data_IF_475105604611
#
_entry.id   IF_475105604611
#
_cell.length_a   1.000
_cell.length_b   1.000
_cell.length_c   1.000
_cell.angle_alpha   90.00
_cell.angle_beta   90.00
_cell.angle_gamma   90.00
#
_symmetry.space_group_name_H-M   'P 1'
#
loop_
_entity.id
_entity.type
_entity.pdbx_description
1 polymer ?
#
# COMPACT_ATOMS: atom_id res chain seq x y z
N UNK A 1 -4.33 27.27 -10.86
CA UNK A 1 -4.24 25.89 -9.63
C UNK A 1 -3.05 24.61 -10.34
N UNK A 2 -1.99 24.76 -10.00
CA UNK A 2 -1.34 23.57 -10.24
C UNK A 2 -1.94 21.98 -10.40
N UNK A 3 -2.12 21.25 -12.14
CA UNK A 3 -2.71 20.20 -11.79
C UNK A 3 -2.13 19.42 -10.45
N UNK A 4 -3.63 18.98 -9.72
CA UNK A 4 -4.01 18.01 -8.56
C UNK A 4 -3.48 16.45 -8.80
N UNK A 5 -3.19 16.48 -10.19
CA UNK A 5 -3.09 14.63 -10.55
C UNK A 5 -1.67 14.82 -11.09
N UNK A 6 -0.87 13.46 -10.85
CA UNK A 6 0.75 12.98 -10.94
C UNK A 6 0.11 11.62 -11.40
N UNK A 7 0.64 11.43 -12.56
CA UNK A 7 0.65 10.13 -13.27
C UNK A 7 1.82 9.34 -12.93
N UNK A 8 1.62 8.02 -12.64
CA UNK A 8 2.62 6.91 -11.90
C UNK A 8 2.75 6.07 -12.93
N UNK A 9 3.74 5.80 -13.67
CA UNK A 9 4.09 4.86 -14.37
C UNK A 9 3.36 3.40 -13.74
N UNK A 10 2.72 2.52 -14.73
CA UNK A 10 2.38 1.39 -14.40
C UNK A 10 3.03 0.01 -14.89
N UNK A 11 3.59 -0.47 -13.99
CA UNK A 11 4.61 -2.41 -14.39
C UNK A 11 5.08 -1.95 -15.89
N UNK A 12 6.00 -0.90 -15.89
CA UNK A 12 6.61 -0.66 -17.52
C UNK A 12 6.03 -0.43 -18.17
N UNK A 13 4.44 -0.27 -18.18
CA UNK A 13 3.92 0.05 -19.75
C UNK A 13 3.90 1.43 -19.68
N UNK A 14 4.72 1.65 -20.97
CA UNK A 14 4.67 3.14 -21.47
C UNK A 14 3.18 3.95 -21.84
N UNK A 15 2.91 5.11 -21.58
CA UNK A 15 1.75 5.85 -21.86
C UNK A 15 1.72 5.92 -23.19
N UNK A 16 0.84 6.46 -23.72
CA UNK A 16 0.68 6.86 -25.00
C UNK A 16 1.29 8.39 -25.36
N UNK A 17 2.09 8.29 -26.62
CA UNK A 17 2.98 9.25 -26.96
C UNK A 17 2.70 10.53 -26.67
N UNK A 18 3.51 11.38 -25.60
CA UNK A 18 3.33 12.78 -25.23
C UNK A 18 2.85 12.60 -23.54
N UNK A 19 2.90 11.52 -22.92
CA UNK A 19 2.75 11.60 -21.46
C UNK A 19 3.94 10.90 -20.80
N UNK A 20 4.77 11.78 -19.81
CA UNK A 20 5.66 11.09 -19.22
C UNK A 20 5.60 11.15 -18.40
N UNK A 21 5.53 10.18 -17.38
CA UNK A 21 5.62 10.27 -16.23
C UNK A 21 6.85 10.03 -15.15
N UNK A 22 7.05 10.78 -14.29
CA UNK A 22 8.34 11.14 -13.91
C UNK A 22 8.72 9.81 -12.39
N UNK A 23 7.41 9.78 -12.17
CA UNK A 23 7.55 8.76 -11.31
C UNK A 23 7.34 6.86 -11.26
N UNK A 24 8.09 6.33 -11.24
CA UNK A 24 7.99 4.64 -11.86
C UNK A 24 7.34 4.25 -10.72
N UNK A 25 6.58 2.73 -10.83
CA UNK A 25 6.00 2.00 -9.71
C UNK A 25 7.29 0.77 -9.89
N UNK A 26 7.65 0.67 -8.28
CA UNK A 26 8.71 -0.26 -8.18
C UNK A 26 7.96 -1.40 -7.31
N UNK A 27 7.87 -2.75 -7.55
CA UNK A 27 7.19 -3.87 -6.61
C UNK A 27 7.79 -4.11 -5.30
N UNK A 28 7.25 -3.68 -4.32
CA UNK A 28 7.61 -3.71 -2.81
C UNK A 28 6.94 -4.77 -2.09
N UNK A 29 5.85 -5.97 -2.95
CA UNK A 29 5.53 -6.66 -1.76
C UNK A 29 6.05 -7.54 -1.25
N UNK A 30 5.64 -8.54 -0.38
CA UNK A 30 5.68 -9.39 1.10
C UNK A 30 7.31 -10.10 0.61
N UNK A 31 7.18 -11.27 -0.95
CA UNK A 31 8.09 -11.97 -1.32
C UNK A 31 9.00 -11.34 -1.88
N UNK A 32 9.42 -10.23 -1.95
CA UNK A 32 10.63 -9.50 -2.54
C UNK A 32 11.65 -9.61 -0.97
N UNK A 33 12.67 -9.64 -1.83
CA UNK A 33 14.06 -9.61 -1.05
C UNK A 33 15.03 -8.05 -1.35
N UNK A 34 14.93 -7.64 -2.28
CA UNK A 34 15.16 -6.57 -3.08
C UNK A 34 13.88 -5.73 -3.77
N UNK A 35 14.59 -4.61 -4.07
CA UNK A 35 14.02 -3.70 -5.43
C UNK A 35 14.34 -3.14 -6.18
N UNK A 36 14.37 -2.68 -6.73
CA UNK A 36 15.17 -2.12 -8.05
C UNK A 36 15.21 -0.75 -7.53
N UNK A 37 16.38 -0.20 -8.44
CA UNK A 37 17.31 0.95 -8.57
C UNK A 37 16.54 2.08 -8.81
N UNK A 38 15.51 2.89 -8.17
CA UNK A 38 14.94 4.14 -9.01
C UNK A 38 15.77 5.59 -8.78
N UNK A 39 15.60 6.68 -9.09
CA UNK A 39 15.67 7.79 -8.59
C UNK A 39 14.47 8.83 -8.07
N UNK A 40 13.37 8.37 -8.65
CA UNK A 40 11.96 9.10 -8.39
C UNK A 40 10.85 7.48 -8.61
N UNK A 41 10.33 6.84 -7.23
CA UNK A 41 9.36 5.77 -7.40
C UNK A 41 7.69 5.75 -6.60
N UNK A 42 6.75 5.31 -7.10
CA UNK A 42 6.25 4.88 -6.04
C UNK A 42 6.65 3.30 -5.64
N UNK A 43 6.75 2.82 -4.20
CA UNK A 43 6.74 1.39 -4.07
C UNK A 43 5.27 0.88 -3.91
N UNK A 44 5.16 0.21 -4.87
CA UNK A 44 3.45 -0.78 -4.87
C UNK A 44 3.79 -2.11 -4.51
N UNK A 45 3.27 -1.67 -2.89
CA UNK A 45 3.41 -2.51 -1.50
C UNK A 45 2.57 -3.32 -1.76
N UNK A 46 2.37 -4.44 -0.89
CA UNK A 46 1.21 -5.89 -0.81
C UNK A 46 -0.10 -5.68 -0.98
N UNK A 47 -0.40 -6.31 -1.85
CA UNK A 47 -1.76 -6.26 -2.67
C UNK A 47 -2.68 -7.64 -2.36
N UNK A 48 -3.99 -7.91 -1.51
CA UNK A 48 -4.50 -9.42 -1.60
C UNK A 48 -3.96 -10.55 -2.50
N UNK A 49 -3.38 -10.50 -3.71
CA UNK A 49 -3.47 -11.53 -4.66
C UNK A 49 -2.41 -12.59 -4.08
N UNK A 50 -2.91 -14.08 -3.59
CA UNK A 50 -2.66 -14.90 -3.26
C UNK A 50 -2.18 -15.57 -3.73
N UNK A 51 -1.20 -16.09 -5.36
CA UNK A 51 -0.73 -16.67 -5.82
C UNK A 51 1.35 -16.97 -4.97
N UNK A 52 1.72 -15.39 -4.75
CA UNK A 52 3.03 -15.09 -4.36
C UNK A 52 3.42 -16.41 -3.21
N UNK A 53 4.88 -17.00 -2.95
CA UNK A 53 5.00 -17.12 -1.61
C UNK A 53 5.43 -16.57 -1.08
N UNK A 54 5.06 -16.66 0.52
CA UNK A 54 5.78 -15.65 1.55
C UNK A 54 6.70 -16.25 2.34
N UNK A 55 7.69 -16.31 1.99
CA UNK A 55 9.55 -16.96 2.14
C UNK A 55 10.16 -16.49 2.07
N UNK A 56 10.09 -15.09 1.99
CA UNK A 56 11.37 -14.44 1.53
C UNK A 56 12.29 -13.87 3.28
N UNK A 57 13.79 -13.92 3.12
CA UNK A 57 14.42 -14.09 4.52
C UNK A 57 13.87 -12.56 5.32
N UNK A 58 13.34 -11.01 4.22
CA UNK A 58 13.50 -10.40 5.44
C UNK A 58 11.99 -10.39 5.87
N UNK A 59 10.58 -11.33 5.02
CA UNK A 59 9.35 -11.24 5.86
C UNK A 59 9.65 -12.30 7.13
N UNK A 60 10.35 -13.54 6.94
CA UNK A 60 10.89 -14.40 8.40
C UNK A 60 10.85 -13.54 9.11
N UNK A 61 11.35 -12.39 9.23
CA UNK A 61 11.82 -11.40 10.74
C UNK A 61 9.94 -10.86 11.06
N UNK A 62 9.31 -11.23 10.74
CA UNK A 62 7.86 -10.17 10.69
C UNK A 62 6.82 -11.52 11.13
N UNK A 63 6.71 -11.93 12.64
CA UNK A 63 5.92 -12.83 12.31
C UNK A 63 4.31 -12.68 12.37
N UNK A 64 4.29 -11.24 12.50
CA UNK A 64 2.73 -11.22 12.03
C UNK A 64 2.42 -11.16 10.58
N UNK A 65 3.38 -10.29 10.03
CA UNK A 65 3.08 -10.65 8.36
C UNK A 65 2.89 -11.63 8.23
N UNK A 66 3.80 -12.67 8.25
CA UNK A 66 4.06 -14.02 7.73
C UNK A 66 3.13 -15.00 8.42
N UNK A 67 2.11 -14.62 9.17
CA UNK A 67 1.16 -15.33 10.15
C UNK A 67 -0.30 -14.77 9.64
N UNK A 68 -0.25 -13.55 9.03
CA UNK A 68 -1.52 -12.70 8.62
C UNK A 68 -2.18 -13.33 7.55
N UNK A 69 -2.15 -14.87 7.02
CA UNK A 69 -3.04 -15.57 6.00
C UNK A 69 -3.63 -16.93 5.91
N UNK A 70 -4.96 -16.66 5.53
CA UNK A 70 -6.05 -17.01 5.74
C UNK A 70 -6.37 -17.57 4.06
N UNK A 71 -6.42 -18.66 4.05
CA UNK A 71 -6.71 -19.58 2.53
C UNK A 71 -5.48 -19.26 1.42
N UNK A 72 -4.62 -18.87 1.70
CA UNK A 72 -3.31 -18.18 1.21
C UNK A 72 -3.55 -16.53 0.53
N UNK A 73 -4.40 -15.65 1.73
CA UNK A 73 -4.71 -14.61 1.37
C UNK A 73 -4.21 -13.63 2.21
N UNK A 74 -3.66 -12.49 2.11
CA UNK A 74 -2.96 -11.62 2.62
C UNK A 74 -4.07 -11.60 3.65
N UNK A 75 -4.53 -11.23 5.28
CA UNK A 75 -5.18 -10.36 5.88
C UNK A 75 -4.61 -8.83 6.29
N UNK A 76 -4.20 -8.06 5.57
CA UNK A 76 -4.07 -6.79 5.39
C UNK A 76 -4.68 -6.02 6.70
N UNK A 77 -3.90 -4.67 7.35
CA UNK A 77 -4.71 -4.30 8.04
C UNK A 77 -5.11 -5.02 9.33
N UNK A 78 -4.73 -5.96 9.47
CA UNK A 78 -5.73 -7.33 10.65
C UNK A 78 -5.22 -6.61 11.91
N UNK A 79 -4.10 -5.76 12.37
CA UNK A 79 -3.75 -5.30 13.55
C UNK A 79 -2.86 -4.04 13.64
N UNK A 80 -2.73 -3.17 14.82
CA UNK A 80 -1.30 -2.35 15.03
C UNK A 80 -0.50 -3.06 14.44
N UNK A 81 -0.30 -4.35 15.46
CA UNK A 81 1.17 -4.97 15.15
C UNK A 81 1.84 -5.23 14.30
N UNK A 82 0.42 -6.04 12.90
CA UNK A 82 0.76 -6.23 11.69
C UNK A 82 0.90 -4.89 10.82
N UNK A 83 0.61 -3.71 11.21
CA UNK A 83 0.47 -1.98 10.67
C UNK A 83 2.15 -1.75 10.91
N UNK A 84 2.47 -1.76 12.33
CA UNK A 84 4.13 -1.62 12.33
C UNK A 84 5.11 -2.94 11.94
N UNK A 85 4.69 -4.05 12.02
CA UNK A 85 5.39 -5.10 10.84
C UNK A 85 5.49 -4.77 9.35
N UNK A 86 4.38 -4.21 9.14
CA UNK A 86 4.49 -3.46 7.53
C UNK A 86 5.47 -2.63 7.24
N UNK A 87 5.20 -1.43 8.21
CA UNK A 87 6.52 -0.28 7.51
C UNK A 87 7.70 -0.86 8.23
N UNK A 88 8.30 -1.74 9.29
CA UNK A 88 9.39 -2.22 9.28
C UNK A 88 9.93 -3.29 8.16
N UNK A 89 9.19 -4.01 7.75
CA UNK A 89 9.64 -4.81 6.22
C UNK A 89 9.97 -3.71 5.65
N UNK A 90 8.75 -2.54 4.97
CA UNK A 90 9.25 -2.10 3.72
C UNK A 90 10.45 -0.80 4.34
N UNK A 91 10.35 -0.40 5.31
CA UNK A 91 11.63 0.12 5.55
C UNK A 91 12.81 -0.73 5.31
N UNK A 92 13.02 -2.23 5.76
CA UNK A 92 13.80 -2.94 5.63
C UNK A 92 14.52 -2.94 4.24
N UNK A 93 13.31 -3.58 3.53
CA UNK A 93 13.52 -3.57 1.92
C UNK A 93 14.04 -2.02 0.99
N UNK A 94 13.84 -1.23 1.44
CA UNK A 94 14.41 -0.30 0.79
C UNK A 94 15.65 0.47 1.79
N UNK A 95 16.36 0.08 2.70
CA UNK A 95 17.10 0.57 3.49
C UNK A 95 18.88 1.13 2.64
N UNK A 96 19.07 0.09 1.89
CA UNK A 96 19.81 0.48 1.26
C UNK A 96 20.23 1.71 -0.21
N UNK A 97 18.37 1.68 -0.49
CA UNK A 97 17.91 2.60 -1.65
C UNK A 97 17.72 4.00 -1.25
N UNK A 98 17.10 4.62 -2.48
CA UNK A 98 16.65 5.80 -2.41
C UNK A 98 15.50 5.80 -1.97
N UNK A 99 14.96 7.14 -0.65
CA UNK A 99 13.82 6.99 -0.17
C UNK A 99 12.70 7.13 -1.23
N UNK A 100 11.60 6.26 -1.37
CA UNK A 100 10.32 6.18 -1.98
C UNK A 100 9.94 7.77 -2.19
N UNK A 101 9.47 8.12 -3.32
CA UNK A 101 8.64 9.32 -3.21
C UNK A 101 7.23 9.06 -2.52
N UNK A 102 6.70 7.93 -3.21
CA UNK A 102 5.14 7.43 -2.88
C UNK A 102 5.30 6.51 -2.05
N UNK A 103 4.74 5.51 -1.14
CA UNK A 103 4.34 4.64 -0.78
C UNK A 103 2.97 3.87 -0.72
N UNK A 104 2.62 3.31 -1.79
CA UNK A 104 1.43 2.48 -2.27
C UNK A 104 0.70 1.60 -1.34
N UNK A 105 -0.22 1.62 -0.57
CA UNK A 105 -1.06 0.72 0.16
C UNK A 105 -2.12 0.35 -0.04
N UNK A 106 -2.69 -0.84 0.02
CA UNK A 106 -3.71 -1.42 -0.65
C UNK A 106 -4.99 -1.64 0.54
N UNK A 107 -6.01 -1.47 0.62
CA UNK A 107 -7.48 -1.65 1.24
C UNK A 107 -7.38 -3.30 2.14
N UNK A 108 -8.00 -3.55 2.82
CA UNK A 108 -8.39 -4.86 3.37
C UNK A 108 -9.41 -5.00 2.58
N UNK A 109 -9.88 -7.16 2.61
CA UNK A 109 -11.24 -7.00 2.82
C UNK A 109 -11.89 -6.92 3.46
N UNK A 110 -13.46 -6.65 3.65
CA UNK A 110 -14.04 -6.42 4.66
C UNK A 110 -14.28 -7.85 5.48
N UNK A 111 -13.87 -8.97 5.27
CA UNK A 111 -13.79 -10.09 5.81
C UNK A 111 -12.92 -10.13 7.33
N UNK A 112 -11.70 -9.24 7.03
CA UNK A 112 -10.74 -8.91 7.95
C UNK A 112 -10.87 -7.72 8.71
N UNK A 113 -11.50 -6.68 8.20
CA UNK A 113 -10.89 -5.60 8.47
C UNK A 113 -12.25 -4.30 7.65
N UNK A 114 -12.30 -3.71 8.84
CA UNK A 114 -13.30 -2.73 8.49
C UNK A 114 -12.81 -1.00 8.29
N UNK A 115 -13.20 0.09 8.03
CA UNK A 115 -12.86 1.47 8.09
C UNK A 115 -12.28 2.41 9.32
N UNK A 116 -12.84 1.29 10.84
CA UNK A 116 -12.43 2.06 11.70
C UNK A 116 -10.86 0.86 12.28
N UNK A 117 -11.10 -0.08 11.95
CA UNK A 117 -9.80 -0.92 12.26
C UNK A 117 -8.32 -0.18 11.12
N UNK A 118 -8.90 0.28 10.04
CA UNK A 118 -7.86 0.23 8.98
C UNK A 118 -7.61 1.51 9.64
N UNK A 119 -7.77 2.67 10.06
CA UNK A 119 -8.28 4.05 10.57
C UNK A 119 -6.76 3.47 11.39
N UNK A 120 -7.04 2.66 12.66
CA UNK A 120 -6.25 2.68 13.70
C UNK A 120 -4.96 2.51 13.47
N UNK A 121 -4.73 0.98 12.44
CA UNK A 121 -3.90 0.40 12.15
C UNK A 121 -2.63 1.63 11.45
N UNK A 122 -3.55 2.44 10.32
CA UNK A 122 -3.01 3.08 9.56
C UNK A 122 -2.18 4.35 10.46
N UNK A 123 -2.69 4.66 10.99
CA UNK A 123 -2.05 5.78 12.08
C UNK A 123 -0.73 5.35 12.53
N UNK A 124 -1.02 4.10 13.02
CA UNK A 124 0.83 3.50 13.31
C UNK A 124 1.39 3.30 12.91
N UNK A 125 1.22 2.95 11.21
CA UNK A 125 2.02 2.68 9.92
C UNK A 125 2.25 4.12 9.48
N UNK A 126 1.62 4.96 9.14
CA UNK A 126 2.28 6.60 9.09
C UNK A 126 3.41 6.91 9.57
N UNK A 127 3.02 6.65 11.49
CA UNK A 127 3.68 7.20 12.18
C UNK A 127 5.22 6.58 11.94
N UNK A 128 5.60 5.38 11.95
CA UNK A 128 6.32 4.35 11.45
C UNK A 128 7.22 4.84 10.39
N UNK A 129 6.46 4.95 9.35
CA UNK A 129 7.28 5.36 7.84
C UNK A 129 7.49 6.62 8.22
N UNK A 130 6.30 7.77 8.43
CA UNK A 130 7.36 9.18 8.72
C UNK A 130 8.34 9.23 9.87
N UNK A 131 8.95 8.28 10.70
CA UNK A 131 9.44 8.18 10.92
C UNK A 131 10.85 8.55 10.55
N UNK A 132 11.14 7.72 9.35
CA UNK A 132 12.34 6.47 8.23
C UNK A 132 12.19 7.99 7.39
N UNK A 133 10.73 7.92 6.47
CA UNK A 133 10.98 8.60 5.09
C UNK A 133 10.03 10.07 5.43
N UNK A 134 10.23 11.14 6.30
CA UNK A 134 9.78 12.21 6.59
C UNK A 134 8.79 13.16 5.31
N UNK A 135 9.50 12.79 4.10
CA UNK A 135 8.81 13.09 2.96
C UNK A 135 8.26 12.47 2.20
N UNK A 136 7.80 11.19 2.13
CA UNK A 136 7.43 10.31 1.58
C UNK A 136 6.15 10.18 1.55
N UNK A 137 5.35 10.44 0.63
CA UNK A 137 3.46 10.94 0.66
C UNK A 137 3.03 8.81 0.69
N UNK A 138 2.03 8.61 1.45
CA UNK A 138 1.31 7.97 1.37
C UNK A 138 -0.01 7.52 0.99
N UNK A 139 0.00 7.00 -0.38
CA UNK A 139 -1.39 6.83 -1.43
C UNK A 139 -2.03 5.49 -0.76
N UNK A 140 -3.62 5.38 -0.92
CA UNK A 140 -4.16 3.92 -1.15
C UNK A 140 -4.45 4.08 -1.92
N UNK A 141 -4.43 2.71 -3.25
CA UNK A 141 -5.08 2.54 -3.94
C UNK A 141 -6.76 1.83 -4.39
N UNK A 142 -7.53 2.74 -4.89
CA UNK A 142 -9.17 2.40 -4.83
C UNK A 142 -8.81 0.63 -5.41
N UNK A 143 -9.62 -0.44 -5.48
CA UNK A 143 -9.66 -1.36 -5.78
C UNK A 143 -11.32 -2.26 -6.38
N UNK A 144 -11.01 -2.79 -7.42
CA UNK A 144 -12.68 -3.59 -7.87
C UNK A 144 -13.62 -3.93 -6.98
N UNK A 145 -14.73 -3.89 -7.13
CA UNK A 145 -15.55 -4.12 -6.02
C UNK A 145 -16.34 -5.48 -6.14
N UNK A 146 -14.86 -6.40 -7.13
CA UNK A 146 -14.83 -7.95 -7.53
C UNK A 146 -15.01 -8.54 -5.44
N UNK A 147 -15.64 -9.41 -5.92
CA UNK A 147 -15.79 -10.84 -4.57
C UNK A 147 -14.74 -11.67 -5.04
N UNK A 148 -13.71 -11.69 -3.54
CA UNK A 148 -12.71 -12.68 -3.37
C UNK A 148 -12.95 -13.55 -2.49
N UNK A 149 -11.71 -14.34 -2.36
CA UNK A 149 -11.83 -15.07 -0.79
C UNK A 149 -11.96 -14.71 0.46
N UNK A 150 -11.63 -13.38 0.54
CA UNK A 150 -11.38 -12.45 1.95
C UNK A 150 -12.50 -11.40 1.76
N UNK A 151 -13.79 -11.71 0.91
CA UNK A 151 -14.92 -10.45 0.57
C UNK A 151 -14.58 -9.60 -0.19
N UNK A 152 -15.29 -8.41 -0.10
CA UNK A 152 -14.86 -6.94 -1.24
C UNK A 152 -13.49 -6.35 -0.23
N UNK A 153 -13.18 -5.89 -0.92
CA UNK A 153 -12.43 -4.61 -0.81
C UNK A 153 -12.81 -3.74 -0.13
N UNK A 154 -12.89 -2.71 1.24
CA UNK A 154 -13.46 -1.39 1.84
C UNK A 154 -13.18 -0.54 1.43
N UNK A 155 -12.51 -0.03 -0.29
CA UNK A 155 -12.11 0.95 -0.95
C UNK A 155 -12.42 0.24 -2.44
N UNK A 156 -13.71 -0.31 -2.41
CA UNK A 156 -13.93 -0.28 -4.14
C UNK A 156 -15.09 -0.08 -5.15
N UNK A 157 -15.81 1.11 -3.97
CA UNK A 157 -16.85 1.75 -4.48
C UNK A 157 -16.85 3.59 -4.24
N UNK A 158 -17.85 4.01 -5.01
CA UNK A 158 -17.78 5.47 -4.52
C UNK A 158 -18.11 5.92 -2.93
N UNK A 159 -19.17 5.52 -2.53
CA UNK A 159 -19.61 5.52 -1.17
C UNK A 159 -18.62 5.40 -0.16
N UNK A 160 -17.70 4.26 -0.59
CA UNK A 160 -16.78 3.60 0.38
C UNK A 160 -15.61 4.99 0.31
N UNK A 161 -15.18 5.70 -0.68
CA UNK A 161 -14.23 6.01 -1.03
C UNK A 161 -14.69 7.34 -0.34
N UNK A 162 -15.98 7.77 -0.32
CA UNK A 162 -15.97 9.15 0.47
C UNK A 162 -15.73 8.69 2.03
N UNK A 163 -16.53 8.00 2.19
CA UNK A 163 -16.43 7.38 4.00
C UNK A 163 -15.14 7.31 4.34
N UNK A 164 -13.74 6.86 3.33
CA UNK A 164 -12.74 7.15 3.58
C UNK A 164 -11.97 8.82 3.68
N UNK A 165 -12.51 9.40 2.52
CA UNK A 165 -11.88 10.63 2.76
C UNK A 165 -12.82 11.84 4.10
N UNK A 166 -13.80 10.82 4.59
CA UNK A 166 -14.50 11.42 5.68
C UNK A 166 -13.51 11.20 7.17
N UNK A 167 -12.94 10.13 6.89
CA UNK A 167 -12.03 9.73 7.83
C UNK A 167 -10.90 10.14 7.59
N UNK A 168 -10.25 10.25 6.73
CA UNK A 168 -8.64 11.05 6.45
C UNK A 168 -8.95 12.09 7.29
N UNK A 169 -10.52 13.51 6.96
CA UNK A 169 -10.35 14.31 7.48
C UNK A 169 -10.72 14.27 8.70
N UNK A 170 -11.20 13.61 9.16
CA UNK A 170 -11.67 13.45 10.74
C UNK A 170 -10.40 12.99 11.70
N UNK A 171 -9.51 12.26 11.08
CA UNK A 171 -8.58 11.97 12.15
C UNK A 171 -7.19 12.76 11.42
N UNK A 172 -7.60 13.56 10.64
CA UNK A 172 -6.23 14.71 10.21
C UNK A 172 -4.51 13.41 9.50
N UNK A 173 -5.10 12.16 8.72
CA UNK A 173 -4.16 11.63 8.44
C UNK A 173 -3.45 12.17 7.15
N UNK A 174 -2.16 11.98 7.13
CA UNK A 174 -1.58 12.15 5.90
C UNK A 174 -1.91 11.35 4.79
N UNK A 175 -2.88 10.45 4.52
CA UNK A 175 -3.07 9.89 3.33
C UNK A 175 -3.74 10.51 2.19
N UNK A 176 -3.14 10.11 0.64
CA UNK A 176 -3.75 10.53 -0.40
C UNK A 176 -4.25 8.92 -1.05
N UNK A 177 -4.70 9.62 -2.37
CA UNK A 177 -5.92 8.49 -2.96
C UNK A 177 -4.91 8.04 -4.27
N UNK A 178 -4.81 6.62 -4.63
CA UNK A 178 -4.12 6.75 -5.99
C UNK A 178 -5.88 6.16 -6.39
N UNK A 179 -6.07 6.76 -7.86
CA UNK A 179 -7.02 5.97 -8.49
C UNK A 179 -6.59 4.88 -9.77
N UNK A 180 -6.83 3.80 -9.80
CA UNK A 180 -6.67 3.12 -10.50
C UNK A 180 -7.92 2.92 -11.40
N UNK A 181 -7.80 2.95 -12.63
CA UNK A 181 -9.35 2.69 -13.39
C UNK A 181 -8.42 1.51 -14.52
N UNK A 182 -9.28 0.52 -14.59
CA UNK A 182 -9.12 -0.60 -15.63
C UNK A 182 -9.44 -0.73 -16.90
#
# INVERSE_FOLDING_TARGET
MKNAFELIEYNGIPYPKGYVSRIKEVAGHLDKEEIEQEDCYSLHTEYSYGKRKFDSAILNKYKTLREAHKGGVPQLWKSEEWAKEFAAFICELTADKKSPSIVEIHPPFNDYSDIDNFVKCYQVFEKEIKRVYPNTYIFIENRSGAVYRGGKFIVGKTDEIISLCEAIEKYNLDLGIVLDFP
#
